data_IF_990034605215
#
_entry.id   IF_990034605215
#
_cell.length_a   1.000
_cell.length_b   1.000
_cell.length_c   1.000
_cell.angle_alpha   90.00
_cell.angle_beta   90.00
_cell.angle_gamma   90.00
#
_symmetry.space_group_name_H-M   'P 1'
#
loop_
_entity.id
_entity.type
_entity.pdbx_description
1 polymer ?
#
# COMPACT_ATOMS: atom_id res chain seq x y z
N UNK A 1 31.06 -13.23 2.41
CA UNK A 1 29.33 -13.05 3.31
C UNK A 1 29.26 -12.71 4.47
N UNK A 2 28.77 -11.18 4.50
CA UNK A 2 28.81 -10.44 5.78
C UNK A 2 27.93 -11.28 6.62
N UNK A 3 28.04 -11.04 8.02
CA UNK A 3 26.98 -11.45 9.12
C UNK A 3 26.39 -10.62 9.91
N UNK A 4 25.71 -10.47 11.07
CA UNK A 4 25.14 -9.30 11.74
C UNK A 4 25.91 -9.80 13.29
N UNK A 5 26.55 -8.68 14.23
CA UNK A 5 26.82 -9.37 15.73
C UNK A 5 25.31 -9.44 16.59
N UNK A 6 25.60 -9.28 17.88
CA UNK A 6 24.08 -9.34 18.97
C UNK A 6 23.63 -8.25 18.33
N UNK A 7 24.75 -6.93 18.21
CA UNK A 7 23.65 -5.45 18.57
C UNK A 7 23.39 -5.26 16.83
N UNK A 8 23.13 -6.21 15.71
CA UNK A 8 22.81 -6.14 14.62
C UNK A 8 23.81 -5.42 13.52
N UNK A 9 24.58 -5.27 14.14
CA UNK A 9 26.03 -4.46 13.58
C UNK A 9 26.44 -5.56 12.15
N UNK A 10 26.40 -5.16 10.67
CA UNK A 10 26.72 -5.50 9.34
C UNK A 10 28.56 -6.05 9.86
N UNK A 11 28.69 -7.11 10.08
CA UNK A 11 30.19 -7.37 10.07
C UNK A 11 30.83 -8.77 8.74
N UNK A 12 32.07 -8.07 8.70
CA UNK A 12 32.79 -9.63 8.27
C UNK A 12 33.17 -10.73 9.20
N UNK A 13 32.32 -12.08 8.61
CA UNK A 13 32.50 -13.28 10.42
C UNK A 13 33.79 -13.37 10.30
N UNK A 14 34.72 -13.62 9.29
CA UNK A 14 36.11 -14.11 9.57
C UNK A 14 37.08 -12.94 10.36
N UNK A 15 36.94 -11.97 10.61
CA UNK A 15 37.71 -11.00 11.36
C UNK A 15 37.14 -10.05 12.39
N UNK A 16 35.81 -9.92 12.47
CA UNK A 16 35.07 -8.77 13.02
C UNK A 16 34.67 -7.76 12.41
N UNK A 17 35.60 -7.09 11.93
CA UNK A 17 35.10 -5.88 11.01
C UNK A 17 33.98 -5.64 10.45
N UNK A 18 33.83 -4.43 10.69
CA UNK A 18 32.10 -3.80 11.09
C UNK A 18 32.17 -3.06 9.37
N UNK A 19 31.20 -3.28 8.63
CA UNK A 19 30.62 -2.69 7.34
C UNK A 19 30.07 -1.20 7.45
N UNK A 20 30.90 -0.69 7.03
CA UNK A 20 30.58 0.88 6.84
C UNK A 20 29.22 1.21 5.59
N UNK A 21 28.73 2.36 5.96
CA UNK A 21 27.48 2.71 4.83
C UNK A 21 26.97 3.80 5.31
N UNK A 22 26.04 4.08 4.64
CA UNK A 22 24.56 4.71 5.13
C UNK A 22 23.49 4.51 5.66
N UNK A 23 22.61 4.83 6.48
CA UNK A 23 21.87 4.35 7.18
C UNK A 23 20.55 5.05 6.43
N UNK A 24 19.13 4.45 6.47
CA UNK A 24 17.99 5.33 5.82
C UNK A 24 17.49 5.88 6.64
N UNK A 25 17.27 7.45 6.35
CA UNK A 25 16.13 7.79 7.10
C UNK A 25 14.75 8.34 7.05
N UNK A 26 14.18 8.08 7.94
CA UNK A 26 12.18 8.55 7.06
C UNK A 26 12.55 10.00 6.84
N UNK A 27 11.97 10.00 5.75
CA UNK A 27 11.89 11.57 5.08
C UNK A 27 10.36 11.47 4.51
N UNK A 28 9.10 12.23 5.99
CA UNK A 28 8.13 12.01 5.11
C UNK A 28 7.20 10.29 4.69
N UNK A 29 7.57 9.89 5.79
CA UNK A 29 7.29 7.66 5.29
C UNK A 29 7.89 7.40 4.28
N UNK A 30 9.12 7.80 3.17
CA UNK A 30 9.95 7.73 2.40
C UNK A 30 11.43 7.46 3.27
N UNK A 31 11.77 5.68 2.66
CA UNK A 31 13.14 5.52 3.34
C UNK A 31 13.87 6.36 2.44
N UNK A 32 14.77 7.36 2.36
CA UNK A 32 15.79 8.10 1.80
C UNK A 32 17.26 7.77 2.62
N UNK A 33 18.20 6.97 1.49
CA UNK A 33 19.96 7.09 1.93
C UNK A 33 20.66 8.62 1.29
N UNK A 34 21.26 9.10 2.43
CA UNK A 34 21.71 10.36 2.15
C UNK A 34 23.60 10.32 2.17
N UNK A 35 23.96 9.36 0.66
CA UNK A 35 25.61 9.11 0.63
C UNK A 35 26.39 9.75 0.71
N UNK A 36 26.73 11.40 0.32
CA UNK A 36 27.02 12.41 0.91
C UNK A 36 27.33 13.03 2.18
N UNK A 37 26.71 12.32 2.83
CA UNK A 37 27.06 11.79 4.69
C UNK A 37 28.18 10.93 4.85
N UNK A 38 28.97 11.00 6.40
CA UNK A 38 30.37 10.46 6.20
C UNK A 38 29.36 9.38 6.68
N UNK A 39 30.42 8.30 6.36
CA UNK A 39 29.54 6.80 6.07
C UNK A 39 29.78 6.59 7.92
N UNK A 40 28.82 5.60 8.08
CA UNK A 40 28.77 5.20 9.55
C UNK A 40 28.45 3.82 9.41
N UNK A 41 28.66 2.88 10.83
CA UNK A 41 28.83 1.34 11.25
C UNK A 41 26.88 0.79 10.58
N UNK A 42 26.84 0.04 9.79
CA UNK A 42 25.98 -0.47 9.14
C UNK A 42 25.15 -1.52 10.23
N UNK A 43 23.98 -0.79 10.79
CA UNK A 43 23.00 -1.89 11.61
C UNK A 43 21.86 -2.29 11.05
N UNK A 44 21.88 -3.13 11.09
CA UNK A 44 20.38 -3.98 10.59
C UNK A 44 19.24 -4.35 11.92
N UNK A 45 18.35 -3.73 12.07
CA UNK A 45 17.77 -3.55 13.22
C UNK A 45 16.86 -4.86 13.06
N UNK A 46 17.58 -6.00 13.21
CA UNK A 46 16.92 -7.06 13.51
C UNK A 46 15.34 -7.36 15.09
N UNK A 47 14.54 -7.66 14.81
CA UNK A 47 13.60 -7.38 15.62
C UNK A 47 12.77 -6.58 15.58
N UNK A 48 13.29 -4.96 15.51
CA UNK A 48 12.90 -3.68 15.42
C UNK A 48 10.94 -4.06 14.47
N UNK A 49 10.63 -3.22 15.01
CA UNK A 49 8.53 -3.33 14.56
C UNK A 49 8.84 -2.00 13.77
N UNK A 50 8.15 -2.36 13.13
CA UNK A 50 7.77 -1.39 11.74
C UNK A 50 6.28 -1.15 11.93
N UNK A 51 6.05 0.15 12.46
CA UNK A 51 4.62 0.87 13.60
C UNK A 51 3.69 0.52 12.00
N UNK A 52 2.14 -0.20 12.25
CA UNK A 52 0.76 -0.27 12.00
C UNK A 52 1.23 1.60 11.05
N UNK A 53 0.48 1.16 9.57
CA UNK A 53 -0.28 2.41 9.11
C UNK A 53 -1.42 2.38 8.18
N UNK A 54 -2.34 3.05 8.81
CA UNK A 54 -3.71 3.22 8.63
C UNK A 54 -3.89 3.23 6.94
N UNK A 55 -4.46 2.73 6.62
CA UNK A 55 -4.64 3.01 5.47
C UNK A 55 -5.67 3.92 4.71
N UNK A 56 -4.67 4.89 3.75
CA UNK A 56 -5.32 5.99 3.12
C UNK A 56 -6.23 6.10 1.84
N UNK A 57 -5.46 4.99 1.57
CA UNK A 57 -6.09 4.96 -0.12
C UNK A 57 -6.32 3.66 -0.72
N UNK A 58 -7.54 3.42 -1.26
CA UNK A 58 -7.63 2.08 -2.04
C UNK A 58 -7.62 2.60 -3.44
N UNK A 59 -7.51 1.38 -3.97
CA UNK A 59 -7.97 1.44 -5.24
C UNK A 59 -8.45 0.26 -5.78
N UNK A 60 -9.73 0.16 -6.56
CA UNK A 60 -10.79 -0.71 -6.41
C UNK A 60 -11.16 -0.59 -8.40
N UNK A 61 -10.83 -2.03 -8.85
CA UNK A 61 -10.72 -2.11 -10.39
C UNK A 61 -11.39 -3.65 -9.79
N UNK A 62 -12.85 -3.55 -11.22
CA UNK A 62 -13.45 -4.27 -11.55
C UNK A 62 -13.86 -5.06 -13.09
N UNK A 63 -14.30 -6.00 -13.66
CA UNK A 63 -15.73 -6.26 -13.96
C UNK A 63 -16.85 -6.78 -14.04
N UNK A 64 -17.58 -5.96 -14.61
CA UNK A 64 -18.66 -6.92 -13.93
C UNK A 64 -19.86 -7.16 -15.57
N UNK A 65 -20.45 -8.42 -15.20
CA UNK A 65 -20.96 -9.28 -16.26
C UNK A 65 -22.14 -8.61 -16.28
N UNK A 66 -21.82 -8.22 -17.71
CA UNK A 66 -23.46 -7.66 -18.38
C UNK A 66 -24.48 -8.01 -18.33
N UNK A 67 -23.91 -9.37 -18.14
CA UNK A 67 -25.33 -10.84 -18.39
C UNK A 67 -25.87 -11.10 -17.26
N UNK A 68 -25.10 -10.83 -15.76
CA UNK A 68 -25.70 -10.86 -14.63
C UNK A 68 -27.60 -10.50 -14.38
N UNK A 69 -28.22 -11.60 -13.89
CA UNK A 69 -30.23 -11.43 -14.16
C UNK A 69 -30.04 -9.40 -13.04
N UNK A 70 -30.82 -9.64 -13.79
CA UNK A 70 -31.47 -8.22 -12.32
C UNK A 70 -32.81 -9.10 -11.55
N UNK A 71 -32.33 -8.22 -10.02
CA UNK A 71 -32.76 -8.79 -9.24
C UNK A 71 -34.64 -8.15 -8.90
N UNK A 72 -35.62 -9.05 -9.19
CA UNK A 72 -36.87 -8.97 -8.79
C UNK A 72 -37.33 -8.22 -7.86
N UNK A 73 -38.36 -7.27 -7.52
CA UNK A 73 -38.34 -6.93 -6.75
C UNK A 73 -39.19 -7.13 -5.24
N UNK A 74 -39.39 -8.81 -5.53
CA UNK A 74 -39.82 -9.41 -4.44
C UNK A 74 -38.69 -10.97 -4.46
N UNK A 75 -37.27 -10.87 -4.16
CA UNK A 75 -36.66 -12.10 -5.16
C UNK A 75 -36.40 -13.18 -3.57
N UNK A 76 -36.32 -14.04 -4.24
CA UNK A 76 -35.54 -15.30 -3.21
C UNK A 76 -34.03 -14.81 -3.13
N UNK A 77 -33.64 -15.79 -1.78
CA UNK A 77 -32.53 -15.58 -1.40
C UNK A 77 -31.21 -16.02 -2.41
N UNK A 78 -31.70 -17.10 -3.39
CA UNK A 78 -30.82 -17.50 -4.36
C UNK A 78 -30.65 -16.40 -5.91
N UNK A 79 -31.83 -15.57 -6.02
CA UNK A 79 -32.42 -14.52 -7.05
C UNK A 79 -31.31 -13.59 -6.49
N UNK A 80 -31.23 -13.01 -5.10
CA UNK A 80 -30.40 -11.97 -4.89
C UNK A 80 -28.64 -12.59 -5.17
N UNK A 81 -27.95 -13.73 -5.06
CA UNK A 81 -26.78 -14.03 -5.04
C UNK A 81 -26.60 -13.78 -6.54
N UNK A 82 -27.66 -14.63 -7.38
CA UNK A 82 -26.77 -14.45 -8.73
C UNK A 82 -27.15 -13.45 -9.43
N UNK A 83 -28.02 -12.02 -9.12
CA UNK A 83 -28.20 -11.03 -9.09
C UNK A 83 -27.19 -9.83 -8.67
N UNK A 84 -26.07 -10.18 -7.78
CA UNK A 84 -25.18 -9.75 -6.76
C UNK A 84 -24.00 -10.08 -7.42
N UNK A 85 -22.90 -9.40 -7.47
CA UNK A 85 -21.67 -9.90 -7.52
C UNK A 85 -20.93 -8.62 -5.82
N UNK A 86 -20.01 -9.61 -4.98
CA UNK A 86 -19.34 -9.13 -3.73
C UNK A 86 -18.07 -9.49 -4.29
N UNK A 87 -17.32 -8.19 -3.24
CA UNK A 87 -16.28 -8.22 -2.97
C UNK A 87 -15.60 -7.47 -1.84
N UNK A 88 -14.79 -8.14 -1.72
CA UNK A 88 -14.11 -7.39 -0.11
C UNK A 88 -12.16 -7.19 -0.10
N UNK A 89 -12.08 -6.21 0.24
CA UNK A 89 -10.43 -5.77 0.80
C UNK A 89 -11.02 -5.42 2.03
N UNK A 90 -9.15 -6.00 2.81
CA UNK A 90 -9.21 -5.62 4.11
C UNK A 90 -7.93 -4.41 3.89
N UNK A 91 -8.37 -3.43 4.48
CA UNK A 91 -7.96 -2.10 5.08
C UNK A 91 -7.39 -2.01 6.34
N UNK A 92 -6.52 -0.95 6.89
CA UNK A 92 -5.43 -1.11 8.33
C UNK A 92 -6.12 0.01 9.18
N UNK A 93 -6.47 0.09 10.32
CA UNK A 93 -6.45 1.36 11.36
C UNK A 93 -5.28 2.09 11.36
N UNK A 94 -5.30 3.03 12.58
CA UNK A 94 -3.93 3.54 12.77
C UNK A 94 -3.52 2.46 13.81
N UNK A 95 -3.97 1.29 14.14
CA UNK A 95 -3.43 0.34 15.78
C UNK A 95 -2.47 -1.19 15.01
N UNK A 96 -3.27 -0.90 13.51
CA UNK A 96 -3.18 -1.58 12.51
C UNK A 96 -3.87 -2.80 12.94
N UNK A 97 -5.14 -2.76 13.47
CA UNK A 97 -6.22 -3.62 13.28
C UNK A 97 -6.64 -3.93 11.61
N UNK A 98 -6.97 -4.74 11.44
CA UNK A 98 -7.91 -5.41 9.69
C UNK A 98 -9.35 -4.86 10.10
N UNK A 99 -9.50 -4.00 9.09
CA UNK A 99 -10.82 -3.85 8.83
C UNK A 99 -11.36 -4.51 7.43
N UNK A 100 -12.52 -5.19 7.06
CA UNK A 100 -13.36 -5.72 5.96
C UNK A 100 -13.91 -4.45 4.96
N UNK A 101 -13.78 -3.86 4.07
CA UNK A 101 -14.61 -3.38 2.95
C UNK A 101 -15.05 -4.04 2.47
N UNK A 102 -16.20 -4.39 2.07
CA UNK A 102 -17.58 -5.15 0.93
C UNK A 102 -17.94 -3.86 0.43
N UNK A 103 -17.72 -4.68 -1.21
CA UNK A 103 -18.72 -3.87 -2.09
C UNK A 103 -19.64 -4.85 -2.53
N UNK A 104 -20.91 -4.23 -2.70
CA UNK A 104 -22.13 -4.88 -3.23
C UNK A 104 -22.33 -4.22 -4.20
N UNK A 105 -22.25 -5.29 -5.62
CA UNK A 105 -22.97 -5.34 -6.74
C UNK A 105 -24.01 -5.54 -7.22
N UNK A 106 -25.23 -4.45 -7.15
CA UNK A 106 -26.41 -5.33 -8.04
C UNK A 106 -26.90 -4.13 -9.52
N UNK A 107 -27.29 -5.14 -10.04
CA UNK A 107 -27.65 -4.88 -11.79
C UNK A 107 -29.01 -3.79 -11.44
N UNK A 108 -29.88 -2.28 -11.57
CA UNK A 108 -30.66 -1.94 -11.26
C UNK A 108 -31.66 -2.18 -12.73
N UNK A 109 -33.13 -2.88 -12.14
CA UNK A 109 -33.92 -3.59 -13.03
C UNK A 109 -34.36 -2.18 -14.08
N UNK A 110 -34.02 -2.83 -15.20
CA UNK A 110 -34.81 -2.30 -16.42
C UNK A 110 -33.88 -1.49 -17.22
N UNK A 111 -32.90 -1.60 -16.66
CA UNK A 111 -31.70 -0.23 -16.77
C UNK A 111 -30.47 -1.49 -17.13
N UNK A 112 -30.10 -2.13 -18.31
CA UNK A 112 -29.03 -2.71 -18.34
C UNK A 112 -28.05 -2.22 -18.58
N UNK A 113 -27.74 -0.97 -18.77
CA UNK A 113 -26.06 -0.11 -18.68
C UNK A 113 -25.97 0.50 -16.80
N UNK A 114 -26.84 0.16 -15.93
CA UNK A 114 -26.94 0.66 -14.87
C UNK A 114 -26.50 -0.43 -13.97
N UNK A 115 -25.87 -0.51 -12.84
CA UNK A 115 -25.52 -1.08 -11.29
C UNK A 115 -25.68 -0.07 -10.23
N UNK A 116 -25.65 -0.80 -9.08
CA UNK A 116 -25.93 0.06 -8.08
C UNK A 116 -24.90 -0.75 -7.46
N UNK A 117 -23.90 0.09 -6.65
CA UNK A 117 -22.38 -0.13 -5.50
C UNK A 117 -22.95 -0.28 -3.83
N UNK A 118 -23.34 -0.71 -3.27
CA UNK A 118 -22.76 -0.52 -1.89
C UNK A 118 -21.83 -1.03 -1.22
N UNK A 119 -21.27 -0.02 -0.33
CA UNK A 119 -20.31 -0.22 0.44
C UNK A 119 -20.16 -0.10 1.58
N UNK A 120 -19.75 -1.17 2.40
CA UNK A 120 -19.62 -1.59 3.54
C UNK A 120 -18.38 -1.60 4.51
N UNK A 121 -18.31 -0.82 5.44
CA UNK A 121 -16.73 -1.10 6.50
C UNK A 121 -17.24 -2.16 7.31
N UNK A 122 -16.60 -3.61 7.38
CA UNK A 122 -17.13 -3.90 8.90
C UNK A 122 -18.30 -4.27 9.05
N UNK A 123 -19.20 -5.20 8.09
CA UNK A 123 -20.78 -5.72 7.78
C UNK A 123 -20.97 -6.23 8.61
N UNK A 124 -20.41 -7.40 9.07
CA UNK A 124 -20.98 -8.32 10.46
C UNK A 124 -20.61 -7.51 11.88
N UNK A 125 -20.07 -6.06 11.86
CA UNK A 125 -19.88 -5.91 13.54
C UNK A 125 -20.97 -5.04 13.09
N UNK A 126 -22.36 -4.97 14.21
CA UNK A 126 -23.25 -4.48 14.57
C UNK A 126 -23.40 -2.89 15.03
N UNK A 127 -21.68 -2.43 15.64
CA UNK A 127 -21.86 -1.61 16.40
C UNK A 127 -21.05 -0.56 15.74
N UNK A 128 -20.71 -1.37 13.87
CA UNK A 128 -20.21 -0.26 12.80
C UNK A 128 -21.16 -0.11 12.03
N UNK A 129 -22.22 0.18 12.13
CA UNK A 129 -23.34 0.00 11.65
C UNK A 129 -23.75 1.28 10.38
N UNK A 130 -22.90 2.32 10.46
CA UNK A 130 -22.32 3.74 9.84
C UNK A 130 -20.76 4.19 8.95
N UNK A 131 -20.70 3.24 8.14
CA UNK A 131 -19.58 3.74 6.82
C UNK A 131 -20.41 5.04 5.97
N UNK A 132 -19.62 5.90 6.57
CA UNK A 132 -19.96 7.38 5.47
C UNK A 132 -19.46 7.67 4.08
N UNK A 133 -20.04 7.68 3.32
CA UNK A 133 -19.24 7.60 1.90
C UNK A 133 -19.39 8.94 1.15
N UNK A 134 -18.89 9.67 0.36
CA UNK A 134 -19.29 10.92 -0.11
C UNK A 134 -17.84 11.07 -1.46
N UNK A 135 -18.61 12.07 -1.97
CA UNK A 135 -17.49 12.70 -3.25
C UNK A 135 -16.93 14.12 -2.50
N UNK A 136 -15.66 13.57 -2.11
CA UNK A 136 -14.87 14.65 -1.18
C UNK A 136 -15.59 15.08 0.34
N UNK A 137 -16.65 14.88 0.55
CA UNK A 137 -16.69 15.23 2.01
C UNK A 137 -17.42 13.89 2.63
N UNK A 138 -17.69 13.59 4.18
CA UNK A 138 -18.25 12.21 4.55
C UNK A 138 -19.49 12.39 5.70
N UNK A 139 -19.94 13.82 5.03
CA UNK A 139 -21.26 14.17 5.97
C UNK A 139 -22.56 13.89 5.93
N UNK A 140 -22.79 12.95 4.97
CA UNK A 140 -23.51 11.99 4.68
C UNK A 140 -23.54 10.61 5.12
N UNK A 141 -24.45 9.86 6.00
CA UNK A 141 -24.49 8.56 5.85
C UNK A 141 -25.67 7.82 4.59
N UNK A 142 -24.55 8.16 3.57
CA UNK A 142 -24.28 7.72 2.31
C UNK A 142 -23.88 6.04 1.62
N UNK A 143 -23.98 5.15 1.60
CA UNK A 143 -23.53 4.06 1.34
C UNK A 143 -23.63 3.41 -0.20
N UNK A 144 -23.96 3.92 -0.80
CA UNK A 144 -24.94 3.34 -1.94
C UNK A 144 -24.85 4.36 -3.07
N UNK A 145 -24.26 3.85 -4.30
CA UNK A 145 -23.73 4.55 -5.27
C UNK A 145 -24.41 4.28 -6.94
N UNK A 146 -24.88 4.82 -7.75
CA UNK A 146 -25.63 4.14 -9.30
C UNK A 146 -23.97 4.69 -10.62
N UNK A 147 -24.15 3.75 -10.56
CA UNK A 147 -22.87 3.37 -12.04
C UNK A 147 -22.94 3.18 -12.90
N UNK A 148 -23.16 4.59 -13.92
CA UNK A 148 -23.59 4.29 -15.35
C UNK A 148 -22.93 3.65 -16.24
N UNK A 149 -23.33 3.11 -17.18
CA UNK A 149 -21.78 2.48 -18.67
C UNK A 149 -22.26 3.14 -19.25
N UNK A 150 -21.34 3.53 -20.77
CA UNK A 150 -22.13 3.47 -21.79
C UNK A 150 -22.07 2.12 -22.48
N UNK A 151 -22.44 1.64 -24.05
CA UNK A 151 -23.04 1.11 -24.90
C UNK A 151 -21.51 -0.01 -24.61
N UNK A 152 -20.40 0.44 -24.66
CA UNK A 152 -19.00 0.05 -24.55
C UNK A 152 -18.65 -0.76 -23.40
N UNK A 153 -19.59 -0.29 -22.56
CA UNK A 153 -19.04 -0.81 -20.58
C UNK A 153 -17.67 0.10 -20.14
N UNK A 154 -17.85 1.10 -20.74
CA UNK A 154 -17.02 2.15 -19.66
C UNK A 154 -17.66 2.50 -18.80
N UNK A 155 -17.27 3.16 -17.81
CA UNK A 155 -17.73 4.32 -16.71
C UNK A 155 -18.19 5.69 -17.49
N UNK A 156 -19.28 5.94 -16.98
CA UNK A 156 -19.65 7.09 -17.64
C UNK A 156 -19.76 7.95 -16.62
N UNK A 157 -20.38 7.67 -15.28
CA UNK A 157 -21.39 8.41 -14.12
C UNK A 157 -20.94 7.85 -12.80
N UNK A 158 -20.88 7.97 -11.78
CA UNK A 158 -20.48 7.70 -10.68
C UNK A 158 -22.23 8.87 -9.98
N UNK A 159 -23.31 8.43 -9.45
CA UNK A 159 -24.08 9.59 -8.74
C UNK A 159 -24.87 8.80 -7.34
N UNK A 160 -24.62 9.54 -6.47
CA UNK A 160 -25.17 9.16 -5.25
C UNK A 160 -26.79 9.24 -5.16
N UNK A 161 -27.32 8.83 -4.00
CA UNK A 161 -28.92 8.51 -3.68
C UNK A 161 -29.87 10.05 -3.91
N UNK A 162 -28.53 11.30 -3.55
CA UNK A 162 -29.40 12.30 -3.43
C UNK A 162 -29.10 12.99 -5.09
N UNK A 163 -28.27 12.12 -5.78
CA UNK A 163 -28.81 13.09 -7.37
C UNK A 163 -26.96 13.63 -7.74
N UNK A 164 -25.94 13.56 -6.77
CA UNK A 164 -25.09 14.47 -6.85
C UNK A 164 -24.21 13.14 -7.65
N UNK A 165 -23.74 14.24 -8.59
CA UNK A 165 -22.46 13.13 -9.80
C UNK A 165 -21.18 13.69 -9.25
N UNK A 166 -20.49 12.01 -9.43
CA UNK A 166 -18.99 12.78 -10.01
C UNK A 166 -18.53 13.31 -10.91
N UNK A 167 -17.22 13.76 -10.85
CA UNK A 167 -16.80 14.69 -11.69
C UNK A 167 -16.67 14.15 -13.24
N UNK A 168 -17.21 14.33 -14.38
CA UNK A 168 -17.94 14.02 -15.52
C UNK A 168 -16.42 13.88 -16.25
N UNK A 169 -15.11 14.21 -15.97
CA UNK A 169 -13.48 14.03 -16.85
C UNK A 169 -12.60 13.73 -15.34
N UNK A 170 -12.50 12.98 -15.19
CA UNK A 170 -11.40 12.65 -14.13
C UNK A 170 -11.18 10.84 -13.57
N UNK A 171 -10.30 11.04 -12.59
CA UNK A 171 -10.65 9.68 -11.47
C UNK A 171 -11.92 10.07 -10.32
N UNK A 172 -12.86 9.06 -10.34
CA UNK A 172 -13.25 8.89 -9.33
C UNK A 172 -12.81 8.59 -7.72
N UNK A 173 -13.17 9.39 -6.49
CA UNK A 173 -12.75 8.69 -5.87
C UNK A 173 -13.83 9.27 -5.12
N UNK A 174 -13.79 8.76 -4.32
CA UNK A 174 -14.94 8.65 -3.04
C UNK A 174 -14.28 8.57 -1.82
N UNK A 175 -14.38 9.76 -1.00
CA UNK A 175 -14.11 9.79 0.63
C UNK A 175 -14.90 8.55 1.36
N UNK A 176 -14.41 7.38 1.92
CA UNK A 176 -15.09 6.83 3.41
C UNK A 176 -14.73 7.37 4.63
N UNK A 177 -15.56 7.09 5.62
CA UNK A 177 -15.13 6.94 6.86
C UNK A 177 -15.92 6.16 7.67
N UNK A 178 -15.35 5.13 8.61
CA UNK A 178 -15.66 4.48 9.15
C UNK A 178 -15.46 4.50 10.57
N UNK A 179 -16.10 3.97 12.17
CA UNK A 179 -15.61 3.85 12.78
C UNK A 179 -14.84 3.03 13.41
N UNK A 180 -13.67 3.47 14.73
CA UNK A 180 -12.71 2.28 15.03
C UNK A 180 -12.92 1.91 16.45
N UNK A 181 -13.38 1.10 17.13
CA UNK A 181 -13.65 0.70 18.18
C UNK A 181 -12.88 0.57 19.69
N UNK A 182 -11.77 1.22 19.10
CA UNK A 182 -10.60 0.69 20.21
C UNK A 182 -10.28 2.32 20.50
N UNK A 183 -10.78 3.29 19.92
CA UNK A 183 -10.54 4.44 19.90
C UNK A 183 -11.46 5.39 21.51
N UNK A 184 -11.01 6.28 22.29
CA UNK A 184 -11.71 6.91 23.30
C UNK A 184 -12.64 7.76 21.88
N UNK A 185 -14.22 7.79 22.39
CA UNK A 185 -14.64 8.79 21.63
C UNK A 185 -14.16 10.24 22.20
N UNK A 186 -15.03 10.70 21.47
CA UNK A 186 -14.72 12.15 21.07
C UNK A 186 -15.02 12.83 22.79
N UNK A 187 -15.38 14.00 22.95
CA UNK A 187 -15.95 15.00 24.22
C UNK A 187 -17.80 15.07 24.06
N UNK A 188 -17.95 14.32 22.72
CA UNK A 188 -19.21 14.18 22.80
C UNK A 188 -19.68 12.85 22.43
N UNK A 189 -18.97 11.55 23.04
CA UNK A 189 -19.46 10.29 23.02
C UNK A 189 -19.60 9.96 21.45
N UNK A 190 -19.03 10.59 20.39
CA UNK A 190 -19.03 9.79 19.25
C UNK A 190 -17.69 9.27 19.08
N UNK A 191 -17.80 7.91 18.50
CA UNK A 191 -16.60 7.15 17.90
C UNK A 191 -15.85 7.99 17.01
N UNK A 192 -14.43 7.72 17.52
CA UNK A 192 -13.10 8.27 16.58
C UNK A 192 -13.45 7.07 14.95
N UNK A 193 -13.16 8.26 14.26
CA UNK A 193 -13.58 7.88 12.96
C UNK A 193 -12.04 8.05 11.99
N UNK A 194 -11.94 6.86 11.57
CA UNK A 194 -11.12 7.08 10.36
C UNK A 194 -11.20 7.08 8.56
N UNK A 195 -10.98 7.81 7.84
CA UNK A 195 -10.86 8.48 6.79
C UNK A 195 -10.14 7.61 5.83
N UNK A 196 -10.39 6.92 4.37
CA UNK A 196 -9.80 6.33 3.30
C UNK A 196 -10.35 7.20 1.77
N UNK A 197 -9.46 7.33 0.76
CA UNK A 197 -9.82 7.24 -0.21
C UNK A 197 -10.23 5.70 -0.76
N UNK A 198 -11.29 5.96 -1.76
CA UNK A 198 -12.04 4.47 -2.19
C UNK A 198 -11.77 5.34 -4.22
N UNK A 199 -10.78 4.89 -4.68
CA UNK A 199 -10.98 4.66 -6.34
C UNK A 199 -11.47 4.16 -7.04
N UNK A 200 -12.68 4.33 -8.20
CA UNK A 200 -13.07 3.32 -8.84
C UNK A 200 -12.56 3.50 -10.31
N UNK A 201 -11.50 4.27 -10.05
CA UNK A 201 -10.97 4.42 -11.83
C UNK A 201 -11.10 5.49 -12.45
N UNK A 202 -11.01 5.87 -13.57
CA UNK A 202 -11.17 6.80 -14.81
C UNK A 202 -12.28 7.13 -15.39
N UNK A 203 -13.10 7.98 -15.30
CA UNK A 203 -14.18 7.85 -16.24
C UNK A 203 -13.80 8.45 -17.93
N UNK A 204 -14.43 7.14 -18.57
CA UNK A 204 -14.21 6.61 -20.17
C UNK A 204 -13.15 6.07 -20.34
N UNK A 205 -12.23 5.64 -19.41
CA UNK A 205 -11.15 4.55 -19.50
C UNK A 205 -11.43 2.82 -19.25
N UNK A 206 -10.97 1.90 -20.15
CA UNK A 206 -11.12 0.51 -19.78
C UNK A 206 -10.10 -0.07 -19.21
N UNK A 207 -8.64 0.39 -18.40
CA UNK A 207 -7.86 0.03 -17.77
C UNK A 207 -8.05 1.17 -16.65
N UNK A 208 -7.48 0.10 -15.66
CA UNK A 208 -7.27 0.45 -13.92
C UNK A 208 -9.24 1.18 -13.65
N UNK A 209 -10.29 0.65 -13.95
CA UNK A 209 -11.58 1.06 -13.64
C UNK A 209 -12.31 -0.27 -13.94
N UNK A 210 -13.50 0.45 -12.99
CA UNK A 210 -14.85 -0.55 -12.69
C UNK A 210 -15.16 -0.68 -14.34
N UNK A 211 -15.45 -1.43 -15.17
CA UNK A 211 -15.97 -1.59 -16.57
C UNK A 211 -17.34 -2.69 -16.56
N UNK A 212 -17.76 -2.75 -17.65
CA UNK A 212 -18.99 -3.53 -17.85
C UNK A 212 -18.77 -4.57 -19.12
N UNK A 213 -18.54 -5.89 -19.11
CA UNK A 213 -18.27 -6.40 -20.36
C UNK A 213 -19.29 -8.26 -20.24
N UNK A 214 -19.16 -8.87 -21.37
CA UNK A 214 -19.69 -10.20 -21.10
C UNK A 214 -19.39 -11.20 -20.68
N UNK A 215 -18.21 -10.93 -20.07
CA UNK A 215 -17.25 -12.02 -18.96
C UNK A 215 -17.65 -12.16 -17.67
N UNK A 216 -17.10 -13.15 -17.12
CA UNK A 216 -17.56 -13.34 -15.58
C UNK A 216 -17.14 -11.81 -14.85
N UNK A 217 -17.88 -11.86 -13.57
CA UNK A 217 -17.13 -10.47 -12.98
C UNK A 217 -16.31 -11.21 -12.65
N UNK A 218 -14.99 -10.36 -12.38
CA UNK A 218 -14.21 -10.40 -11.89
C UNK A 218 -13.62 -9.10 -10.77
N UNK A 219 -12.88 -9.58 -9.75
CA UNK A 219 -12.58 -8.75 -8.52
C UNK A 219 -11.33 -8.31 -9.00
N UNK A 220 -10.39 -7.18 -9.06
CA UNK A 220 -8.65 -6.67 -9.12
C UNK A 220 -8.96 -5.34 -7.85
N UNK A 221 -9.35 -5.82 -6.48
CA UNK A 221 -9.01 -4.95 -5.60
C UNK A 221 -7.40 -4.97 -5.68
N UNK A 222 -6.82 -3.85 -6.21
CA UNK A 222 -5.76 -4.20 -6.55
C UNK A 222 -4.67 -3.44 -5.65
N UNK A 223 -5.10 -2.14 -4.67
CA UNK A 223 -4.29 -1.77 -4.16
C UNK A 223 -4.59 -1.17 -3.01
N UNK A 224 -3.90 -1.29 -1.71
CA UNK A 224 -4.30 -0.49 -0.36
C UNK A 224 -2.61 0.27 0.26
N UNK A 225 -2.74 0.87 1.00
CA UNK A 225 -1.70 1.27 1.11
C UNK A 225 -1.27 1.40 2.40
N UNK A 226 -2.01 0.62 3.48
CA UNK A 226 -1.94 0.21 5.01
C UNK A 226 -1.03 -0.95 4.87
N UNK A 227 -0.62 -1.40 6.49
CA UNK A 227 -0.04 -2.45 7.08
C UNK A 227 -0.42 -2.57 8.16
N UNK A 228 -0.57 -3.98 9.03
CA UNK A 228 -0.30 -4.00 10.01
C UNK A 228 1.40 -3.61 10.32
N UNK A 229 1.03 -3.91 11.87
CA UNK A 229 2.93 -3.90 12.73
C UNK A 229 3.44 -5.13 12.04
N UNK A 230 4.66 -4.74 11.72
CA UNK A 230 5.25 -5.89 11.26
C UNK A 230 6.81 -5.93 12.06
N UNK A 231 7.32 -7.15 11.77
CA UNK A 231 9.11 -7.32 12.27
C UNK A 231 9.42 -7.28 11.20
N UNK A 232 11.16 -6.90 11.16
CA UNK A 232 12.13 -7.65 10.45
C UNK A 232 12.42 -9.12 10.11
N UNK A 233 11.99 -9.61 8.66
CA UNK A 233 12.09 -11.27 8.59
C UNK A 233 13.23 -11.50 8.69
N UNK A 234 13.76 -10.48 6.66
CA UNK A 234 14.57 -10.89 6.44
C UNK A 234 15.45 -9.75 5.89
N UNK A 235 16.81 -9.14 5.29
CA UNK A 235 17.16 -8.55 4.64
C UNK A 235 17.80 -9.24 3.28
N UNK A 236 18.29 -8.17 2.74
CA UNK A 236 18.92 -8.34 1.46
C UNK A 236 19.68 -7.32 0.69
N UNK A 237 20.87 -7.32 0.38
CA UNK A 237 22.26 -6.20 -0.21
C UNK A 237 21.80 -6.95 -1.65
N UNK A 238 21.35 -5.68 -2.67
CA UNK A 238 21.67 -5.87 -4.10
C UNK A 238 23.46 -5.69 -4.42
N UNK A 239 23.46 -5.53 -5.91
CA UNK A 239 24.80 -4.88 -6.60
C UNK A 239 25.18 -3.85 -6.49
N UNK A 240 24.40 -2.79 -6.24
CA UNK A 240 24.50 -1.35 -5.75
C UNK A 240 24.66 -1.48 -4.75
N UNK A 241 24.77 -1.94 -3.52
CA UNK A 241 25.17 -2.44 -2.27
C UNK A 241 23.68 -2.07 -1.38
N UNK A 242 22.48 -1.69 -1.60
CA UNK A 242 21.37 -1.13 -1.08
C UNK A 242 20.88 -2.21 -0.28
N UNK A 243 20.58 -2.00 1.14
CA UNK A 243 20.18 -3.50 1.97
C UNK A 243 18.41 -2.62 2.09
N UNK A 244 17.66 -3.87 1.95
CA UNK A 244 16.73 -4.25 1.72
C UNK A 244 16.04 -4.89 2.99
N UNK A 245 14.93 -3.94 3.55
CA UNK A 245 14.48 -5.12 4.80
C UNK A 245 13.06 -5.91 4.10
N UNK A 246 12.91 -6.89 4.54
CA UNK A 246 11.54 -7.41 4.28
C UNK A 246 11.18 -8.29 5.58
N UNK A 247 10.05 -7.39 5.81
CA UNK A 247 8.91 -7.02 7.39
C UNK A 247 7.89 -8.53 7.36
N UNK A 248 7.59 -8.82 8.56
CA UNK A 248 6.54 -9.64 8.35
C UNK A 248 5.26 -9.76 8.01
N UNK A 249 4.77 -8.30 7.71
CA UNK A 249 3.58 -7.33 7.41
C UNK A 249 3.35 -7.71 6.18
N UNK A 250 4.71 -7.98 5.21
CA UNK A 250 5.08 -7.94 3.55
C UNK A 250 5.30 -6.50 2.91
N UNK A 251 5.59 -5.54 3.77
CA UNK A 251 6.72 -4.21 3.60
C UNK A 251 8.00 -4.53 3.12
N UNK A 252 8.20 -3.96 2.51
CA UNK A 252 9.85 -3.93 2.13
C UNK A 252 10.08 -2.60 2.07
N UNK A 253 11.15 -2.43 2.92
CA UNK A 253 11.92 -1.11 3.07
C UNK A 253 13.36 -0.84 3.10
N UNK A 254 13.83 0.14 2.76
CA UNK A 254 15.28 0.17 2.34
C UNK A 254 16.23 0.31 3.95
N UNK A 255 16.78 -0.16 4.66
CA UNK A 255 17.59 0.15 5.83
C UNK A 255 18.89 1.31 5.27
N UNK A 256 19.84 1.09 3.98
CA UNK A 256 20.79 1.59 4.23
C UNK A 256 21.10 1.22 2.98
N UNK A 257 22.51 1.53 2.93
CA UNK A 257 23.42 1.50 1.53
C UNK A 257 24.87 1.06 2.18
N UNK A 258 25.94 0.19 1.84
CA UNK A 258 27.05 0.14 1.78
C UNK A 258 27.80 0.83 1.23
N UNK A 259 29.07 1.60 1.76
CA UNK A 259 29.80 2.36 1.34
C UNK A 259 30.75 1.77 0.35
N UNK A 260 31.27 2.13 -0.91
CA UNK A 260 32.23 1.54 -1.40
C UNK A 260 33.61 2.71 -1.49
N UNK A 261 34.62 2.24 -1.42
CA UNK A 261 36.08 3.38 -1.21
C UNK A 261 36.64 2.24 -2.36
N UNK A 262 37.21 3.58 -3.40
CA UNK A 262 37.84 3.48 -4.47
C UNK A 262 39.24 4.43 -4.26
N UNK A 263 40.90 3.86 -4.92
CA UNK A 263 41.88 4.56 -4.70
C UNK A 263 42.41 4.51 -6.14
N UNK A 264 43.10 5.53 -6.00
CA UNK A 264 44.14 6.15 -7.29
C UNK A 264 44.88 5.29 -7.73
N UNK A 265 45.72 4.61 -6.76
CA UNK A 265 46.51 3.29 -7.19
C UNK A 265 46.22 2.21 -6.16
N UNK A 266 45.53 1.24 -6.46
CA UNK A 266 44.94 -0.07 -6.16
C UNK A 266 45.88 -1.02 -5.57
N UNK A 267 47.30 -0.86 -6.45
CA UNK A 267 48.26 -1.83 -6.72
C UNK A 267 49.05 -1.29 -5.22
N UNK A 268 48.77 0.25 -4.92
CA UNK A 268 49.63 0.37 -3.69
C UNK A 268 48.95 -0.01 -2.53
N UNK A 269 47.84 -0.19 -2.15
CA UNK A 269 47.07 -0.69 -0.86
C UNK A 269 48.07 -1.65 -0.15
N UNK A 270 48.64 -1.47 1.19
CA UNK A 270 48.89 -2.64 1.86
C UNK A 270 47.91 -3.82 2.28
N UNK A 271 48.71 -4.92 2.20
CA UNK A 271 47.70 -6.46 2.45
C UNK A 271 47.86 -6.33 3.81
N UNK A 272 46.71 -6.28 4.74
CA UNK A 272 46.57 -6.73 5.90
C UNK A 272 46.64 -8.37 6.69
N UNK A 273 46.08 -9.01 6.04
CA UNK A 273 45.17 -10.62 5.66
C UNK A 273 43.86 -10.49 5.64
N UNK A 274 43.42 -11.85 5.78
CA UNK A 274 42.33 -12.06 5.65
C UNK A 274 41.16 -10.95 4.68
N UNK A 275 41.86 -11.38 3.32
CA UNK A 275 41.44 -9.73 2.56
C UNK A 275 40.79 -8.28 2.96
N UNK A 276 41.75 -7.94 3.77
CA UNK A 276 41.88 -6.91 4.48
C UNK A 276 43.15 -6.32 4.05
N UNK A 277 42.73 -4.75 2.97
CA UNK A 277 43.73 -3.86 2.88
C UNK A 277 44.04 -2.53 3.45
N UNK A 278 44.69 -1.74 3.94
CA UNK A 278 44.68 -0.38 4.55
C UNK A 278 45.55 0.62 3.47
N UNK A 279 45.07 1.55 3.70
CA UNK A 279 45.66 2.50 3.13
C UNK A 279 47.38 3.11 3.05
N UNK A 280 48.13 3.33 1.59
CA UNK A 280 49.65 3.61 2.23
C UNK A 280 49.78 5.14 1.09
N UNK A 281 50.34 5.91 1.20
CA UNK A 281 51.36 7.05 0.22
C UNK A 281 51.14 6.49 -0.27
N UNK A 282 51.15 5.33 -1.02
CA UNK A 282 51.19 4.62 -2.49
C UNK A 282 49.98 4.52 -2.91
N UNK A 283 48.91 4.56 -2.15
CA UNK A 283 47.85 3.78 -2.74
C UNK A 283 46.46 5.20 -2.88
N UNK A 284 47.17 6.60 -2.53
CA UNK A 284 46.03 7.37 -2.55
C UNK A 284 45.50 7.41 -1.12
N UNK A 285 44.61 8.39 -0.77
CA UNK A 285 43.61 8.21 0.15
C UNK A 285 42.08 8.17 -0.82
N UNK A 286 41.48 7.09 0.39
CA UNK A 286 39.99 6.32 -0.27
C UNK A 286 39.41 7.50 -0.75
N UNK A 287 38.82 7.31 -2.00
CA UNK A 287 37.52 8.26 -2.38
C UNK A 287 36.27 7.11 -2.19
N UNK A 288 35.34 7.66 -1.05
CA UNK A 288 34.24 6.89 -0.49
C UNK A 288 32.98 6.93 -1.16
N UNK A 289 32.39 6.61 -2.03
CA UNK A 289 31.16 6.26 -2.19
C UNK A 289 29.93 5.46 -2.89
N UNK A 290 28.82 5.34 -3.58
CA UNK A 290 28.02 4.52 -3.55
C UNK A 290 28.66 3.53 -5.03
N UNK A 291 28.37 2.16 -4.64
CA UNK A 291 28.40 1.24 -5.79
C UNK A 291 28.38 1.60 -6.78
N UNK A 292 28.92 1.27 -8.08
CA UNK A 292 28.73 1.74 -9.84
C UNK A 292 28.51 2.96 -9.98
N UNK A 293 28.82 3.61 -9.20
CA UNK A 293 28.80 5.54 -9.82
C UNK A 293 30.74 5.71 -10.39
N UNK A 294 31.75 4.96 -9.89
CA UNK A 294 32.71 5.26 -10.39
C UNK A 294 32.82 3.42 -10.93
N UNK A 295 32.75 3.41 -11.76
CA UNK A 295 33.38 2.26 -12.34
C UNK A 295 34.06 2.45 -13.85
#
# INVERSE_FOLDING_TARGET
>A
VFGTDSNGTLVNPANGLRVQGWMAEDVNGRQVVRTSATPTDLVIPVGQKDPPKATENVRYFCNLNKNTPEIPDNPTADQVIEGTWQTEIDIYDTYGNAHQVQMNFAKVPGNPNQWTVTVNVDPDNADFTQTRIGFGTTDGVQNTYTLNFDNTGKLQSVIDSAGNQSNPQGEIVLQASYAVTDSNADANGNPYRQTFNLNLGTIGSMENTITQAASKSTTKANYQDGYKLGYLDNFKIDQSGIITGVYSNGSVRTIGQVAMASFTNQGGLEKKGDNTYAESINSGMANIGESGTQG
#
